data_IF_916315514580
#
_entry.id   IF_916315514580
#
_cell.length_a   1.000
_cell.length_b   1.000
_cell.length_c   1.000
_cell.angle_alpha   90.00
_cell.angle_beta   90.00
_cell.angle_gamma   90.00
#
_symmetry.space_group_name_H-M   'P 1'
#
loop_
_entity.id
_entity.type
_entity.pdbx_description
1 polymer ?
#
# COMPACT_ATOMS: atom_id res chain seq x y z
N UNK A 1 -21.87 24.92 0.00
CA UNK A 1 -21.22 23.63 -0.01
C UNK A 1 -21.84 22.88 1.46
N UNK A 2 -22.08 21.70 1.08
CA UNK A 2 -22.51 21.14 2.71
C UNK A 2 -21.19 20.09 3.12
N UNK A 3 -21.17 20.23 4.84
CA UNK A 3 -20.08 19.71 5.06
C UNK A 3 -20.64 17.88 4.63
N UNK A 4 -21.26 17.51 4.49
CA UNK A 4 -21.47 15.98 4.29
C UNK A 4 -21.00 15.61 2.86
N UNK A 5 -20.92 16.51 2.04
CA UNK A 5 -20.20 16.34 0.31
C UNK A 5 -18.42 16.13 0.81
N UNK A 6 -18.01 16.60 1.67
CA UNK A 6 -16.65 16.68 2.36
C UNK A 6 -16.11 15.24 2.90
N UNK A 7 -16.95 15.21 3.63
CA UNK A 7 -16.48 13.59 4.04
C UNK A 7 -16.63 12.67 3.21
N UNK A 8 -17.92 12.33 2.69
CA UNK A 8 -18.16 11.55 1.60
C UNK A 8 -17.02 11.66 0.41
N UNK A 9 -16.32 12.63 0.20
CA UNK A 9 -15.45 12.80 -0.94
C UNK A 9 -13.90 12.53 0.17
N UNK A 10 -13.74 12.86 1.16
CA UNK A 10 -12.49 12.50 1.34
C UNK A 10 -12.67 11.01 2.36
N UNK A 11 -13.52 10.58 2.46
CA UNK A 11 -13.27 8.96 2.56
C UNK A 11 -13.28 8.24 1.24
N UNK A 12 -13.91 8.57 -0.02
CA UNK A 12 -13.55 8.21 -1.39
C UNK A 12 -12.10 8.07 -1.48
N UNK A 13 -11.60 9.41 -1.42
CA UNK A 13 -10.28 9.48 -1.40
C UNK A 13 -9.23 8.49 -0.84
N UNK A 14 -9.55 8.44 0.14
CA UNK A 14 -9.25 7.43 1.22
C UNK A 14 -8.91 6.03 0.87
N UNK A 15 -10.44 5.37 0.34
CA UNK A 15 -9.90 4.55 0.21
C UNK A 15 -9.46 4.60 -1.56
N UNK A 16 -9.83 4.96 -2.70
CA UNK A 16 -8.87 4.85 -3.60
C UNK A 16 -6.70 4.73 -3.16
N UNK A 17 -6.67 5.70 -2.27
CA UNK A 17 -5.24 5.66 -2.08
C UNK A 17 -4.96 4.68 -0.94
N UNK A 18 -5.95 3.63 -1.15
CA UNK A 18 -5.35 2.32 0.02
C UNK A 18 -5.47 1.35 -1.00
N UNK A 19 -6.01 1.12 -2.30
CA UNK A 19 -6.15 0.28 -2.91
C UNK A 19 -5.01 0.62 -4.14
N UNK A 20 -4.35 1.95 -4.47
CA UNK A 20 -2.97 2.33 -5.40
C UNK A 20 -1.91 1.16 -4.81
N UNK A 21 -1.56 0.91 -3.60
CA UNK A 21 -0.03 0.47 -2.44
C UNK A 21 -0.41 -0.91 -3.13
N UNK A 22 -1.69 -1.91 -3.18
CA UNK A 22 -2.09 -3.04 -3.94
C UNK A 22 -2.25 -3.28 -4.76
N UNK A 23 -2.54 -2.66 -6.01
CA UNK A 23 -1.88 -2.87 -7.17
C UNK A 23 -0.60 -2.68 -7.69
N UNK A 24 0.11 -1.85 -7.15
CA UNK A 24 1.49 -1.17 -7.87
C UNK A 24 2.66 -2.64 -6.45
N UNK A 25 2.05 -3.16 -5.53
CA UNK A 25 2.96 -4.25 -4.60
C UNK A 25 2.74 -5.89 -5.42
N UNK A 26 1.11 -5.98 -5.81
CA UNK A 26 0.92 -7.06 -6.58
C UNK A 26 1.83 -6.97 -7.87
N UNK A 27 1.82 -6.15 -8.65
CA UNK A 27 2.78 -6.02 -9.79
C UNK A 27 4.16 -5.99 -10.07
N UNK A 28 4.68 -5.59 -8.53
CA UNK A 28 5.95 -5.09 -8.69
C UNK A 28 6.77 -6.43 -8.39
N UNK A 29 6.11 -7.70 -7.41
CA UNK A 29 6.33 -9.00 -6.56
C UNK A 29 5.50 -9.94 -7.60
N UNK A 30 5.19 -9.66 -8.69
CA UNK A 30 4.85 -10.44 -9.29
C UNK A 30 3.78 -11.41 -8.95
N UNK A 31 2.99 -10.90 -7.61
CA UNK A 31 2.00 -11.71 -7.06
C UNK A 31 0.22 -11.29 -7.79
N UNK A 32 -0.70 -12.19 -7.47
CA UNK A 32 -2.03 -12.28 -7.90
C UNK A 32 -2.72 -11.28 -7.29
N UNK A 33 -3.31 -10.24 -8.26
CA UNK A 33 -3.80 -9.13 -7.99
C UNK A 33 -5.06 -9.69 -7.12
N UNK A 34 -5.70 -10.93 -7.39
CA UNK A 34 -7.02 -11.20 -6.30
C UNK A 34 -6.17 -11.61 -4.58
N UNK A 35 -4.74 -12.43 -4.63
CA UNK A 35 -4.19 -12.56 -3.39
C UNK A 35 -4.12 -11.07 -3.10
N UNK A 36 -3.64 -10.14 -3.57
CA UNK A 36 -3.00 -9.17 -3.15
C UNK A 36 -3.80 -8.63 -2.35
N UNK A 37 -5.56 -8.53 -3.11
CA UNK A 37 -7.07 -7.88 -1.96
C UNK A 37 -7.55 -8.49 -1.28
N UNK A 38 -7.12 -10.17 -1.17
CA UNK A 38 -7.28 -11.19 -0.18
C UNK A 38 -6.27 -10.33 0.96
N UNK A 39 -5.17 -10.16 0.83
CA UNK A 39 -4.30 -9.62 1.77
C UNK A 39 -4.90 -8.53 2.56
N UNK A 40 -5.25 -7.72 1.33
CA UNK A 40 -5.72 -6.16 1.73
C UNK A 40 -7.33 -6.32 2.66
N UNK A 41 -7.63 -7.48 2.59
CA UNK A 41 -9.16 -7.34 3.15
C UNK A 41 -8.66 -8.30 4.51
N UNK A 42 -8.01 -9.04 4.43
CA UNK A 42 -7.33 -9.91 6.10
C UNK A 42 -6.86 -8.44 6.97
N UNK A 43 -6.00 -7.75 6.42
CA UNK A 43 -5.64 -6.18 7.34
C UNK A 43 -6.55 -5.57 7.59
N UNK A 44 -7.77 -5.56 7.03
CA UNK A 44 -8.47 -4.75 7.28
C UNK A 44 -9.86 -4.98 8.52
N UNK A 45 -9.62 -6.29 8.59
CA UNK A 45 -10.69 -6.82 9.66
C UNK A 45 -10.18 -6.79 11.05
N UNK A 46 -11.11 -5.82 12.00
CA UNK A 46 -10.76 -5.31 13.21
C UNK A 46 -10.20 -6.95 14.34
N UNK A 47 -10.28 -7.81 13.51
CA UNK A 47 -9.86 -8.88 14.50
C UNK A 47 -9.44 -9.86 13.74
N UNK A 48 -7.52 -10.24 13.24
CA UNK A 48 -6.98 -10.76 12.39
C UNK A 48 -6.95 -12.29 13.31
N UNK A 49 -7.48 -13.56 12.69
CA UNK A 49 -6.57 -14.61 12.89
C UNK A 49 -5.12 -14.85 12.98
N UNK A 50 -5.24 -16.05 13.09
CA UNK A 50 -3.74 -16.66 12.66
C UNK A 50 -3.43 -16.03 11.20
N UNK A 51 -2.01 -15.68 10.53
CA UNK A 51 -2.15 -15.41 9.01
C UNK A 51 -2.00 -16.81 8.36
N UNK A 52 -2.66 -16.49 7.23
CA UNK A 52 -2.68 -17.73 6.61
C UNK A 52 -1.27 -17.73 5.71
N UNK A 53 -1.02 -19.46 5.79
CA UNK A 53 0.38 -19.54 4.99
C UNK A 53 0.70 -19.60 3.99
N UNK A 54 0.17 -19.21 3.30
CA UNK A 54 -0.02 -18.81 1.52
C UNK A 54 0.36 -17.38 1.56
N UNK A 55 0.03 -16.31 2.16
CA UNK A 55 0.92 -15.28 2.54
C UNK A 55 2.16 -15.31 3.13
N UNK A 56 3.12 -16.28 3.64
CA UNK A 56 4.01 -16.64 4.30
C UNK A 56 4.75 -16.61 3.34
N UNK A 57 4.91 -17.36 2.19
CA UNK A 57 5.70 -18.30 1.57
C UNK A 57 6.31 -17.23 0.26
N UNK A 58 7.93 -17.02 0.04
CA UNK A 58 8.36 -16.22 -1.32
C UNK A 58 7.47 -14.75 -1.54
N UNK A 59 7.42 -14.57 -2.90
CA UNK A 59 6.75 -12.95 -3.45
C UNK A 59 5.30 -12.66 -2.28
N UNK A 60 4.84 -13.54 -1.85
CA UNK A 60 3.29 -13.12 -1.36
C UNK A 60 4.39 -12.51 0.11
N UNK A 61 4.94 -12.97 0.80
CA UNK A 61 5.81 -12.50 2.04
C UNK A 61 5.73 -10.88 1.96
N UNK A 62 6.74 -10.73 1.31
CA UNK A 62 6.98 -9.53 0.61
C UNK A 62 6.33 -8.63 0.48
N UNK A 63 4.71 -9.23 -0.30
CA UNK A 63 3.58 -8.13 -1.13
C UNK A 63 3.24 -8.01 0.35
N UNK A 64 2.84 -8.96 1.03
CA UNK A 64 2.14 -8.80 2.11
C UNK A 64 2.45 -7.96 3.45
N UNK A 65 4.15 -8.33 3.60
CA UNK A 65 4.48 -7.03 3.96
C UNK A 65 4.26 -5.16 3.96
N UNK A 66 4.43 -5.00 3.06
CA UNK A 66 4.33 -3.80 2.45
C UNK A 66 2.98 -3.43 2.37
N UNK A 67 2.35 -4.47 1.83
CA UNK A 67 0.69 -4.15 1.60
C UNK A 67 0.29 -3.29 3.25
N UNK A 68 0.79 -3.98 4.37
CA UNK A 68 0.59 -4.17 5.93
C UNK A 68 1.07 -2.82 5.59
N UNK A 69 2.34 -2.32 5.90
CA UNK A 69 2.85 -1.00 6.32
C UNK A 69 1.57 0.36 5.46
N UNK A 70 1.12 -0.29 4.27
CA UNK A 70 0.39 0.91 3.04
C UNK A 70 -1.03 0.65 4.17
N UNK A 71 -1.28 -0.12 5.03
CA UNK A 71 -2.65 0.27 5.35
C UNK A 71 -2.66 0.57 6.72
N UNK A 72 -1.49 0.01 7.61
CA UNK A 72 -1.37 0.95 9.06
C UNK A 72 -0.52 2.01 8.85
N UNK A 73 0.36 2.77 8.26
CA UNK A 73 1.14 4.13 7.99
C UNK A 73 1.17 4.22 6.59
N UNK A 74 0.20 4.71 5.94
CA UNK A 74 -0.10 5.58 4.77
C UNK A 74 1.29 6.19 4.58
N UNK A 75 1.47 7.43 5.33
CA UNK A 75 2.28 8.49 5.23
C UNK A 75 3.74 7.80 4.90
N UNK A 76 4.00 6.87 5.60
CA UNK A 76 5.70 6.65 5.67
C UNK A 76 5.69 5.93 4.65
N UNK A 77 4.90 5.14 3.83
CA UNK A 77 4.86 3.82 2.76
C UNK A 77 5.35 5.21 1.36
N UNK A 78 3.77 6.10 1.25
CA UNK A 78 4.24 7.28 0.48
C UNK A 78 5.97 7.98 0.57
N UNK A 79 6.21 8.49 1.95
CA UNK A 79 7.42 9.53 2.08
C UNK A 79 7.99 8.42 1.97
N UNK A 80 8.47 7.34 2.08
CA UNK A 80 9.61 6.00 1.72
C UNK A 80 9.55 6.33 0.08
N UNK A 81 8.51 6.10 -0.74
CA UNK A 81 8.41 5.87 -1.94
C UNK A 81 8.85 7.10 -2.66
N UNK A 82 8.67 8.54 -2.22
CA UNK A 82 9.20 9.97 -2.64
C UNK A 82 10.90 9.91 -2.52
N UNK A 83 11.48 8.88 -1.28
CA UNK A 83 12.50 9.48 -1.07
C UNK A 83 13.38 8.30 -1.53
N UNK A 84 12.97 7.52 -1.76
CA UNK A 84 13.72 6.22 -2.96
C UNK A 84 13.86 7.25 -4.31
N UNK A 85 12.42 7.47 -4.77
CA UNK A 85 12.96 8.59 -6.27
C UNK A 85 13.48 9.53 -6.33
N UNK A 86 13.21 10.94 -5.29
CA UNK A 86 14.42 12.14 -4.78
C UNK A 86 15.83 11.64 -4.51
N UNK A 87 16.21 10.98 -4.19
CA UNK A 87 17.47 10.62 -3.78
C UNK A 87 18.34 10.65 -4.76
N UNK A 88 18.36 9.59 -6.08
CA UNK A 88 18.68 9.63 -7.08
C UNK A 88 18.76 10.78 -7.71
N UNK A 89 17.69 11.24 -8.23
CA UNK A 89 17.37 13.19 -8.52
C UNK A 89 18.23 14.03 -8.07
N UNK A 90 18.18 14.00 -6.64
CA UNK A 90 19.26 15.12 -6.14
C UNK A 90 20.53 14.36 -5.90
N UNK A 91 20.52 13.41 -6.23
CA UNK A 91 22.38 13.08 -6.65
C UNK A 91 22.61 13.42 -8.34
N UNK A 92 21.40 13.21 -8.81
CA UNK A 92 21.95 12.96 -10.30
C UNK A 92 22.21 15.24 -10.41
N UNK A 93 21.46 15.81 -10.07
CA UNK A 93 21.51 17.43 -10.11
C UNK A 93 22.57 17.83 -9.58
N UNK A 94 22.92 17.59 -8.58
CA UNK A 94 24.30 17.40 -7.82
C UNK A 94 25.34 17.39 -8.84
N UNK A 95 25.29 16.59 -9.09
CA UNK A 95 26.36 16.09 -10.10
C UNK A 95 26.45 16.58 -11.84
N UNK A 96 25.02 17.28 -12.06
CA UNK A 96 25.10 18.10 -13.59
C UNK A 96 25.05 19.58 -13.14
#
# INVERSE_FOLDING_TARGET
>A
MSLETIHTKAARSLASLREAPVRWTARMFRVDLALAREMQAWLSQPVSGPMPEHFRHGNAAACFALISIAARKPGIFWGALIAITALPLLLLLRWA
#
